data_IF_874984422390
#
_entry.id   IF_874984422390
#
_cell.length_a   1.000
_cell.length_b   1.000
_cell.length_c   1.000
_cell.angle_alpha   90.00
_cell.angle_beta   90.00
_cell.angle_gamma   90.00
#
_symmetry.space_group_name_H-M   'P 1'
#
loop_
_entity.id
_entity.type
_entity.pdbx_description
1 polymer ?
#
# COMPACT_ATOMS: atom_id res chain seq x y z
N UNK A 1 51.15 -32.99 -44.91
CA UNK A 1 50.44 -31.96 -44.71
C UNK A 1 48.81 -31.67 -44.74
N UNK A 2 48.38 -32.46 -43.19
CA UNK A 2 46.94 -32.37 -43.52
C UNK A 2 47.03 -32.42 -41.88
N UNK A 3 47.66 -31.77 -41.09
CA UNK A 3 47.44 -32.10 -39.63
C UNK A 3 46.99 -30.43 -38.88
N UNK A 4 47.02 -29.42 -39.34
CA UNK A 4 47.26 -28.22 -38.85
C UNK A 4 45.98 -27.22 -39.02
N UNK A 5 45.12 -27.62 -40.06
CA UNK A 5 43.76 -27.48 -40.69
C UNK A 5 42.93 -27.93 -39.97
N UNK A 6 42.94 -28.61 -39.16
CA UNK A 6 41.79 -28.94 -38.08
C UNK A 6 41.35 -28.51 -37.01
N UNK A 7 42.91 -28.19 -36.10
CA UNK A 7 42.57 -27.68 -34.98
C UNK A 7 42.19 -26.15 -35.29
N UNK A 8 42.20 -25.36 -36.18
CA UNK A 8 41.59 -24.17 -36.30
C UNK A 8 39.95 -24.09 -36.72
N UNK A 9 39.66 -25.06 -37.39
CA UNK A 9 37.98 -24.93 -37.06
C UNK A 9 37.55 -25.90 -36.09
N UNK A 10 38.20 -26.24 -35.37
CA UNK A 10 37.52 -27.02 -33.45
C UNK A 10 37.42 -25.44 -32.86
N UNK A 11 38.49 -25.02 -33.04
CA UNK A 11 38.79 -23.39 -32.25
C UNK A 11 37.36 -22.36 -32.30
N UNK A 12 37.23 -22.28 -33.23
CA UNK A 12 36.17 -21.74 -34.07
C UNK A 12 34.56 -22.05 -33.89
N UNK A 13 34.48 -23.02 -33.90
CA UNK A 13 32.73 -23.75 -33.54
C UNK A 13 32.57 -23.59 -31.95
N UNK A 14 34.02 -23.47 -30.99
CA UNK A 14 33.89 -23.27 -29.57
C UNK A 14 33.69 -21.80 -29.40
N UNK A 15 34.16 -20.71 -29.88
CA UNK A 15 34.12 -19.61 -29.90
C UNK A 15 32.09 -19.10 -30.43
N UNK A 16 31.83 -19.85 -30.86
CA UNK A 16 30.54 -19.57 -31.81
C UNK A 16 29.80 -20.01 -30.72
N UNK A 17 30.16 -20.90 -30.18
CA UNK A 17 29.13 -21.73 -29.31
C UNK A 17 28.86 -21.00 -27.46
N UNK A 18 30.07 -20.26 -27.59
CA UNK A 18 30.13 -19.73 -26.16
C UNK A 18 29.63 -17.84 -26.66
N UNK A 19 29.31 -17.23 -27.59
CA UNK A 19 28.76 -16.65 -28.18
C UNK A 19 27.66 -16.88 -28.27
N UNK A 20 26.98 -17.78 -28.52
CA UNK A 20 25.40 -18.06 -28.96
C UNK A 20 24.57 -18.60 -27.09
N UNK A 21 25.86 -18.64 -26.10
CA UNK A 21 24.84 -18.68 -24.93
C UNK A 21 25.10 -17.37 -24.16
N UNK A 22 25.71 -16.20 -24.59
CA UNK A 22 25.40 -14.67 -24.24
C UNK A 22 24.21 -14.34 -24.40
N UNK A 23 23.63 -14.65 -25.39
CA UNK A 23 22.23 -14.04 -25.53
C UNK A 23 21.02 -14.87 -24.92
N UNK A 24 20.79 -15.70 -24.41
CA UNK A 24 20.11 -16.00 -23.38
C UNK A 24 20.40 -15.62 -21.97
N UNK A 25 21.18 -14.89 -21.00
CA UNK A 25 21.58 -14.42 -19.99
C UNK A 25 20.98 -12.70 -19.94
N UNK A 26 20.47 -12.38 -21.23
CA UNK A 26 19.53 -10.75 -20.79
C UNK A 26 18.23 -10.87 -20.65
N UNK A 27 17.82 -12.27 -20.41
CA UNK A 27 16.45 -12.77 -19.77
C UNK A 27 16.44 -13.46 -18.59
N UNK A 28 16.45 -12.31 -17.40
CA UNK A 28 15.89 -12.50 -16.11
C UNK A 28 16.90 -11.77 -15.18
N UNK A 29 17.64 -10.82 -15.69
CA UNK A 29 17.22 -9.89 -14.68
C UNK A 29 15.76 -9.04 -14.32
N UNK A 30 15.29 -9.88 -13.90
CA UNK A 30 13.78 -8.84 -12.88
C UNK A 30 14.79 -7.81 -12.43
N UNK A 31 14.91 -6.37 -12.22
CA UNK A 31 15.25 -5.70 -11.65
C UNK A 31 14.18 -5.87 -10.35
N UNK A 32 14.85 -6.87 -9.65
CA UNK A 32 14.58 -6.16 -7.51
C UNK A 32 15.08 -4.68 -7.85
N UNK A 33 14.00 -3.68 -8.44
CA UNK A 33 14.79 -2.38 -8.29
C UNK A 33 14.26 -2.39 -6.64
N UNK A 34 15.20 -2.30 -6.01
CA UNK A 34 14.82 -2.19 -4.42
C UNK A 34 14.01 -0.62 -4.64
N UNK A 35 12.85 -0.83 -4.24
CA UNK A 35 11.87 0.27 -4.69
C UNK A 35 11.95 0.91 -3.36
N UNK A 36 12.13 2.38 -3.64
CA UNK A 36 12.94 2.72 -2.29
C UNK A 36 11.49 2.79 -0.98
N UNK A 37 12.09 2.90 0.41
CA UNK A 37 10.48 3.20 0.95
C UNK A 37 10.48 4.31 1.03
N UNK A 38 9.24 4.51 0.62
CA UNK A 38 8.51 6.14 1.21
C UNK A 38 7.99 6.22 2.13
N UNK A 39 7.84 7.40 2.31
CA UNK A 39 6.80 7.52 4.00
C UNK A 39 5.71 8.26 3.44
N UNK A 40 4.52 7.74 4.11
CA UNK A 40 3.33 8.42 4.16
C UNK A 40 2.08 8.85 5.61
N UNK A 41 1.57 9.52 5.11
CA UNK A 41 0.56 10.22 6.19
C UNK A 41 -0.52 9.44 6.09
N UNK A 42 -1.36 8.89 6.77
CA UNK A 42 -2.56 8.69 6.43
C UNK A 42 -3.27 9.20 7.87
N UNK A 43 -4.50 10.13 7.19
CA UNK A 43 -5.32 10.61 8.46
C UNK A 43 -6.58 9.92 8.42
N UNK A 44 -7.16 9.57 9.61
CA UNK A 44 -8.34 8.48 9.97
C UNK A 44 -9.07 9.72 10.55
N UNK A 45 -10.54 9.71 10.25
CA UNK A 45 -11.34 10.25 10.79
C UNK A 45 -12.22 9.36 11.67
N UNK A 46 -12.71 9.14 12.95
CA UNK A 46 -14.00 8.05 13.58
C UNK A 46 -14.91 9.33 13.84
N UNK A 47 -16.33 8.96 13.47
CA UNK A 47 -17.27 9.45 13.25
C UNK A 47 -18.28 10.13 14.66
N UNK A 48 -18.77 11.05 14.93
CA UNK A 48 -19.13 11.79 16.08
C UNK A 48 -20.24 11.28 16.25
N UNK A 49 -20.51 9.75 16.71
CA UNK A 49 -21.59 8.87 17.31
C UNK A 49 -21.12 7.85 18.46
N UNK A 50 -22.10 8.22 19.02
CA UNK A 50 -21.81 7.56 20.55
C UNK A 50 -21.68 6.17 20.01
N UNK A 51 -20.55 5.78 21.23
CA UNK A 51 -19.88 4.20 20.83
C UNK A 51 -19.14 4.09 19.33
N UNK A 52 -18.28 5.25 18.83
CA UNK A 52 -18.25 4.88 17.19
C UNK A 52 -16.67 4.75 17.11
N UNK A 53 -15.46 4.67 18.62
CA UNK A 53 -14.45 4.84 19.24
C UNK A 53 -14.12 3.29 19.00
N UNK A 54 -12.57 2.96 19.10
CA UNK A 54 -12.22 1.76 19.45
C UNK A 54 -10.89 1.72 20.27
N UNK A 55 -10.76 0.69 21.07
CA UNK A 55 -9.38 0.50 21.53
C UNK A 55 -8.60 -0.46 20.86
N UNK A 56 -9.01 -1.10 19.91
CA UNK A 56 -8.85 -2.41 19.41
C UNK A 56 -7.72 -2.07 18.39
N UNK A 57 -7.01 -2.95 17.78
CA UNK A 57 -5.97 -3.07 17.01
C UNK A 57 -6.47 -2.85 15.27
N UNK A 58 -6.55 -1.87 14.70
CA UNK A 58 -6.85 -1.47 13.41
C UNK A 58 -5.42 -1.31 12.55
N UNK A 59 -5.63 -2.68 10.97
CA UNK A 59 -4.18 -3.00 10.12
C UNK A 59 -5.00 -2.33 8.73
N UNK A 60 -3.94 -1.51 8.18
CA UNK A 60 -4.54 -0.75 6.99
C UNK A 60 -4.06 -1.74 5.88
N UNK A 61 -4.55 -1.67 4.96
CA UNK A 61 -4.20 -1.95 3.52
C UNK A 61 -4.19 -1.12 2.25
N UNK A 62 -3.45 -0.52 1.75
CA UNK A 62 -3.42 0.78 0.75
C UNK A 62 -2.39 0.25 -0.34
N UNK A 63 -3.19 1.24 -1.77
CA UNK A 63 -1.48 0.92 -2.91
C UNK A 63 -2.78 1.66 -3.90
N UNK A 64 -2.28 1.09 -5.15
CA UNK A 64 -2.18 1.61 -6.44
C UNK A 64 -2.74 1.14 -6.98
N UNK A 65 -2.50 1.23 -9.09
CA UNK A 65 -3.39 0.70 -9.89
C UNK A 65 -2.45 -0.77 -10.21
N UNK A 66 -1.11 -0.30 -10.25
CA UNK A 66 -0.23 -0.83 -10.37
C UNK A 66 0.21 -2.22 -9.49
N UNK A 67 -0.53 -2.47 -8.72
CA UNK A 67 -0.66 -3.47 -7.83
C UNK A 67 0.74 -3.05 -6.62
N UNK A 68 0.90 -2.02 -6.42
CA UNK A 68 1.91 -2.07 -5.61
C UNK A 68 0.71 -1.76 -4.25
N UNK A 69 1.29 -2.34 -3.39
CA UNK A 69 0.56 -2.66 -1.84
C UNK A 69 1.38 -2.17 -0.66
N UNK A 70 0.70 -1.48 0.03
CA UNK A 70 1.15 -0.96 1.59
C UNK A 70 0.51 -1.96 2.72
N UNK A 71 1.08 -2.74 3.66
CA UNK A 71 0.46 -3.21 4.51
C UNK A 71 1.33 -3.11 5.70
N UNK A 72 0.16 -2.62 6.80
CA UNK A 72 0.02 -1.73 8.10
C UNK A 72 -0.25 -2.46 9.18
N UNK A 73 0.55 -3.35 9.95
CA UNK A 73 -0.19 -3.93 10.88
C UNK A 73 0.93 -3.89 12.38
N UNK A 74 -0.43 -3.23 13.43
CA UNK A 74 -1.54 -2.67 13.20
C UNK A 74 -0.89 -0.89 13.33
N UNK A 75 -1.82 -0.28 13.17
CA UNK A 75 -1.20 1.36 13.17
C UNK A 75 -0.82 1.79 14.58
N UNK A 76 0.26 1.77 14.43
CA UNK A 76 0.51 2.54 16.06
C UNK A 76 0.22 3.81 16.55
N UNK A 77 0.42 3.92 18.17
CA UNK A 77 -0.17 5.14 18.58
C UNK A 77 0.93 6.21 18.93
N UNK A 78 2.03 6.23 17.78
CA UNK A 78 2.89 7.09 17.69
C UNK A 78 2.40 8.88 17.56
N UNK A 79 2.68 9.72 18.41
CA UNK A 79 2.60 11.46 17.98
C UNK A 79 1.15 11.33 17.08
N UNK A 80 0.20 11.44 17.36
CA UNK A 80 -1.03 11.83 16.87
C UNK A 80 -1.26 13.34 16.92
N UNK A 81 -0.77 14.22 16.18
CA UNK A 81 -0.73 15.66 15.94
C UNK A 81 -2.11 15.69 15.32
N UNK A 82 -3.00 16.18 16.58
CA UNK A 82 -4.07 16.85 16.76
C UNK A 82 -4.32 17.80 15.61
N UNK A 83 -5.43 18.06 14.35
CA UNK A 83 -5.61 19.62 13.83
C UNK A 83 -6.92 20.02 14.66
N UNK A 84 -6.52 20.44 15.75
CA UNK A 84 -7.57 21.14 16.12
C UNK A 84 -7.96 22.41 15.39
N UNK A 85 -9.37 22.82 14.99
CA UNK A 85 -9.87 23.70 13.95
C UNK A 85 -9.70 24.60 14.41
N UNK A 86 -9.04 24.93 15.49
CA UNK A 86 -9.29 26.42 16.69
C UNK A 86 -8.15 26.90 17.56
N UNK A 87 -7.27 25.68 17.34
CA UNK A 87 -6.14 26.31 17.84
C UNK A 87 -4.33 25.79 17.19
N UNK A 88 -4.02 26.64 17.03
CA UNK A 88 -2.69 26.55 16.21
C UNK A 88 -1.08 26.45 17.54
N UNK A 89 -1.44 25.31 17.60
CA UNK A 89 0.01 25.09 18.38
C UNK A 89 -0.30 24.56 19.60
N UNK A 90 -0.99 23.54 20.02
CA UNK A 90 -0.64 22.38 21.04
C UNK A 90 0.06 21.61 21.34
N UNK A 91 1.83 22.04 21.39
CA UNK A 91 2.76 20.96 21.19
C UNK A 91 3.09 20.01 22.16
N UNK A 92 1.52 19.25 22.70
CA UNK A 92 1.34 18.31 23.88
C UNK A 92 1.74 17.06 23.37
N UNK A 93 3.07 16.60 24.14
CA UNK A 93 3.70 15.41 23.67
C UNK A 93 3.33 14.12 25.03
N UNK A 94 1.51 14.57 25.01
CA UNK A 94 0.59 13.59 25.61
C UNK A 94 0.16 12.33 24.90
N UNK A 95 0.79 10.91 24.55
CA UNK A 95 0.13 10.29 24.11
C UNK A 95 -1.42 9.87 24.10
N UNK A 96 -1.80 10.30 23.34
CA UNK A 96 -3.35 10.38 22.76
C UNK A 96 -4.23 8.82 22.74
N UNK A 97 -4.72 8.31 22.92
CA UNK A 97 -5.21 7.02 22.69
C UNK A 97 -5.87 7.37 20.76
N UNK A 98 -5.52 6.52 20.06
CA UNK A 98 -6.14 7.20 18.49
C UNK A 98 -7.76 6.43 18.60
N UNK A 99 -8.38 6.89 17.33
CA UNK A 99 -9.93 6.20 17.10
C UNK A 99 -10.44 6.65 18.02
N UNK A 100 -10.55 7.93 18.77
CA UNK A 100 -11.67 8.17 19.67
C UNK A 100 -13.10 9.06 18.86
N UNK A 101 -13.87 8.69 19.78
CA UNK A 101 -15.54 9.57 18.80
C UNK A 101 -15.23 10.55 18.74
N UNK A 102 -15.26 11.49 17.43
CA UNK A 102 -15.17 12.76 16.94
C UNK A 102 -13.58 13.51 17.08
N UNK A 103 -12.46 12.05 16.74
CA UNK A 103 -11.24 12.76 16.45
C UNK A 103 -10.89 12.36 15.07
N UNK A 104 -9.88 13.05 14.59
CA UNK A 104 -9.15 13.35 13.53
C UNK A 104 -7.45 12.53 13.89
N UNK A 105 -7.17 11.08 13.73
CA UNK A 105 -5.90 10.90 13.78
C UNK A 105 -4.89 10.84 12.53
N UNK A 106 -4.09 11.01 13.10
CA UNK A 106 -3.28 11.04 11.66
C UNK A 106 -1.83 10.00 12.18
N UNK A 107 -1.08 9.18 11.53
CA UNK A 107 -0.21 8.39 11.12
C UNK A 107 1.08 8.08 9.96
N UNK A 108 1.80 8.49 10.84
CA UNK A 108 3.06 8.15 9.85
C UNK A 108 3.57 6.67 9.76
N UNK A 109 4.11 6.36 8.58
CA UNK A 109 4.07 4.93 8.37
C UNK A 109 5.41 4.88 6.54
N UNK A 110 6.27 3.89 6.90
CA UNK A 110 6.97 3.76 6.56
C UNK A 110 6.80 2.26 4.98
N UNK A 111 6.50 2.49 4.13
CA UNK A 111 6.70 1.18 2.79
C UNK A 111 7.05 1.19 1.71
N UNK A 112 6.72 -0.03 0.76
CA UNK A 112 7.12 0.45 -0.68
C UNK A 112 6.70 1.46 -1.67
N UNK A 113 7.06 1.79 -1.88
CA UNK A 113 6.59 3.34 -2.87
C UNK A 113 5.50 2.93 -3.80
N UNK A 114 4.58 3.30 -4.06
CA UNK A 114 3.74 3.76 -5.05
C UNK A 114 4.18 4.10 -6.48
N UNK A 115 3.82 3.98 -7.67
CA UNK A 115 3.97 4.47 -8.84
C UNK A 115 2.80 5.50 -9.26
N UNK A 116 1.81 5.23 -9.06
CA UNK A 116 0.32 5.91 -9.48
C UNK A 116 -0.49 6.43 -7.90
N UNK A 117 -1.19 7.28 -8.46
CA UNK A 117 -2.40 7.37 -7.82
C UNK A 117 -2.89 6.09 -6.46
N UNK A 118 -2.84 6.33 -5.29
CA UNK A 118 -3.18 5.55 -4.40
C UNK A 118 -4.88 5.49 -4.08
N UNK A 119 -5.35 4.05 -5.01
CA UNK A 119 -6.95 4.13 -5.61
C UNK A 119 -7.39 3.19 -5.10
N UNK A 120 -7.14 2.56 -3.83
CA UNK A 120 -7.71 1.33 -2.83
C UNK A 120 -7.18 1.60 -1.26
N UNK A 121 -8.09 1.20 -0.38
CA UNK A 121 -7.56 1.09 1.27
C UNK A 121 -8.86 0.27 1.51
N UNK A 122 -8.22 -0.47 2.24
CA UNK A 122 -8.95 -1.74 3.55
C UNK A 122 -8.37 -1.43 4.64
N UNK A 123 -9.34 -1.62 5.88
CA UNK A 123 -9.12 -1.14 7.40
C UNK A 123 -9.72 -2.92 7.29
N UNK A 124 -8.63 -3.35 8.77
CA UNK A 124 -9.06 -4.61 9.69
C UNK A 124 -8.83 -4.00 10.92
N UNK A 125 -10.33 -4.20 11.12
CA UNK A 125 -10.41 -4.46 12.90
C UNK A 125 -10.41 -5.83 13.92
N UNK A 126 -9.42 -5.30 14.28
CA UNK A 126 -8.90 -6.97 15.14
C UNK A 126 -9.37 -6.49 16.92
N UNK A 127 -10.08 -7.47 17.53
CA UNK A 127 -10.77 -7.37 18.75
C UNK A 127 -11.94 -7.27 19.10
N UNK A 128 -11.91 -6.76 20.29
CA UNK A 128 -13.88 -6.83 20.66
C UNK A 128 -14.95 -5.94 20.75
N UNK A 129 -14.63 -4.70 20.59
CA UNK A 129 -15.20 -3.37 20.67
C UNK A 129 -15.51 -3.26 18.85
N UNK A 130 -16.65 -2.08 19.01
CA UNK A 130 -16.91 -2.23 17.51
C UNK A 130 -16.09 -0.86 17.06
N UNK A 131 -15.97 -0.24 15.95
CA UNK A 131 -15.20 1.01 15.29
C UNK A 131 -16.42 1.53 13.81
N UNK A 132 -16.78 2.33 14.43
CA UNK A 132 -16.99 3.37 13.02
C UNK A 132 -16.47 5.13 12.47
N UNK A 133 -15.48 4.57 11.53
CA UNK A 133 -14.93 5.24 10.78
C UNK A 133 -15.22 6.05 10.13
N UNK A 134 -15.24 6.95 9.88
CA UNK A 134 -15.66 8.29 8.85
C UNK A 134 -15.37 8.38 7.80
N UNK A 135 -14.12 8.86 7.34
CA UNK A 135 -13.23 8.63 6.79
C UNK A 135 -11.38 8.30 6.73
N UNK A 136 -10.91 7.97 5.75
CA UNK A 136 -9.57 7.97 5.60
C UNK A 136 -9.15 8.16 4.39
N UNK A 137 -7.66 8.80 4.36
CA UNK A 137 -6.68 9.39 3.13
C UNK A 137 -5.56 8.60 4.04
N UNK A 138 -4.67 8.91 2.47
CA UNK A 138 -3.15 8.44 2.23
C UNK A 138 -2.83 9.45 1.49
N UNK A 139 -1.75 9.86 2.43
CA UNK A 139 -0.76 11.14 1.68
C UNK A 139 0.45 10.38 1.42
N UNK A 140 1.15 10.18 0.42
CA UNK A 140 2.25 10.09 0.13
C UNK A 140 3.47 11.60 0.52
N UNK A 141 4.27 11.29 1.26
CA UNK A 141 5.45 12.60 1.33
C UNK A 141 6.06 12.61 0.09
N UNK A 142 6.16 13.48 -0.25
CA UNK A 142 6.94 14.43 -1.15
C UNK A 142 6.75 14.63 -2.91
N UNK A 143 5.67 13.40 -2.76
CA UNK A 143 5.15 12.82 -3.81
C UNK A 143 3.42 13.04 -3.72
N UNK A 144 2.96 14.37 -3.82
CA UNK A 144 1.18 14.35 -3.43
C UNK A 144 1.20 14.07 -4.47
N UNK A 145 1.16 13.93 -5.99
CA UNK A 145 0.36 13.45 -7.11
C UNK A 145 -0.37 11.89 -6.85
N UNK A 146 0.57 11.28 -6.30
CA UNK A 146 -0.16 10.19 -5.94
C UNK A 146 -0.65 10.15 -4.12
N UNK A 147 -1.15 11.14 -4.18
CA UNK A 147 -1.79 10.90 -2.75
C UNK A 147 -3.59 10.62 -3.32
N UNK A 148 -3.81 9.64 -2.60
CA UNK A 148 -5.72 9.25 -2.46
C UNK A 148 -6.66 10.45 -2.37
N UNK A 149 -7.89 10.14 -3.12
CA UNK A 149 -9.00 10.88 -2.49
C UNK A 149 -9.68 10.08 -1.23
N UNK A 150 -10.42 10.81 -0.76
CA UNK A 150 -11.09 10.14 0.21
C UNK A 150 -12.04 8.87 0.04
N UNK A 151 -11.73 8.13 1.57
CA UNK A 151 -12.57 6.54 1.46
C UNK A 151 -13.55 7.00 2.86
N UNK A 152 -14.39 6.93 2.26
CA UNK A 152 -15.97 7.14 3.50
C UNK A 152 -16.37 6.08 3.56
N UNK A 153 -16.07 5.48 5.11
CA UNK A 153 -16.75 4.23 5.39
C UNK A 153 -18.08 4.80 6.00
N UNK A 154 -18.19 5.62 7.35
CA UNK A 154 -19.54 5.77 7.73
C UNK A 154 -20.29 4.99 8.34
N UNK A 155 -19.45 3.72 8.88
CA UNK A 155 -20.51 2.57 8.89
C UNK A 155 -19.36 1.48 9.90
N UNK A 156 -20.46 0.87 11.06
CA UNK A 156 -19.40 -0.16 11.86
C UNK A 156 -18.94 -1.16 10.95
N UNK A 157 -17.60 -1.05 11.40
CA UNK A 157 -16.37 -2.12 10.18
C UNK A 157 -16.69 -3.60 11.03
N UNK A 158 -17.30 -5.01 9.91
CA UNK A 158 -17.07 -5.82 10.30
C UNK A 158 -15.72 -6.53 10.78
N UNK A 159 -15.65 -7.17 12.42
CA UNK A 159 -14.54 -7.74 13.21
C UNK A 159 -13.83 -8.74 12.41
N UNK A 160 -12.33 -8.98 12.32
CA UNK A 160 -11.34 -9.99 11.44
C UNK A 160 -11.60 -10.11 10.36
N UNK A 161 -12.14 -9.46 9.48
CA UNK A 161 -12.22 -9.18 8.00
C UNK A 161 -11.55 -7.99 7.68
N UNK A 162 -10.95 -7.82 6.13
CA UNK A 162 -10.65 -6.49 5.76
C UNK A 162 -11.91 -5.66 4.87
N UNK A 163 -12.57 -4.73 5.15
CA UNK A 163 -13.47 -4.06 4.59
C UNK A 163 -12.88 -2.71 3.95
N UNK A 164 -13.54 -2.01 2.52
CA UNK A 164 -12.53 -1.08 1.89
C UNK A 164 -13.15 -1.00 0.89
N UNK A 165 -12.43 -0.24 0.05
CA UNK A 165 -12.78 -0.12 -1.53
C UNK A 165 -11.82 0.18 -2.29
N UNK A 166 -12.30 -0.34 -3.34
CA UNK A 166 -10.78 -0.70 -4.60
C UNK A 166 -11.65 -0.12 -5.66
N UNK A 167 -10.71 1.32 -6.14
CA UNK A 167 -11.56 2.02 -6.82
C UNK A 167 -10.86 2.59 -8.11
N UNK A 168 -9.42 1.74 -7.94
CA UNK A 168 -8.62 1.12 -9.38
C UNK A 168 -9.54 0.28 -10.37
N UNK A 169 -8.74 1.18 -11.51
CA UNK A 169 -9.42 0.26 -12.74
C UNK A 169 -8.49 -0.39 -13.12
N UNK A 170 -8.40 -1.99 -12.53
CA UNK A 170 -7.60 -2.82 -13.06
C UNK A 170 -8.84 -3.99 -12.99
N UNK A 171 -8.06 -5.03 -13.52
CA UNK A 171 -8.79 -6.73 -13.37
C UNK A 171 -8.28 -7.50 -12.55
N UNK A 172 -7.55 -6.46 -11.03
CA UNK A 172 -6.93 -7.67 -9.87
C UNK A 172 -6.87 -7.19 -8.78
N UNK A 173 -7.80 -7.72 -7.71
CA UNK A 173 -7.91 -6.77 -6.50
C UNK A 173 -6.08 -7.37 -5.60
N UNK A 174 -6.11 -6.90 -4.70
CA UNK A 174 -5.34 -7.33 -3.73
C UNK A 174 -5.96 -8.67 -2.60
N UNK A 175 -6.87 -9.16 -3.22
CA UNK A 175 -7.64 -10.32 -2.58
C UNK A 175 -7.88 -11.42 -4.11
N UNK A 176 -7.67 -11.03 -5.14
CA UNK A 176 -8.25 -11.75 -6.28
C UNK A 176 -8.34 -11.00 -7.60
N UNK A 177 -9.22 -11.93 -8.74
CA UNK A 177 -10.10 -11.32 -9.68
C UNK A 177 -11.39 -10.32 -9.20
N UNK A 178 -11.06 -9.01 -9.58
CA UNK A 178 -12.18 -8.15 -9.64
C UNK A 178 -13.13 -8.51 -10.53
N UNK A 179 -14.45 -9.36 -9.87
CA UNK A 179 -15.75 -9.59 -10.91
C UNK A 179 -16.58 -8.29 -10.82
N UNK A 180 -16.50 -7.90 -12.37
CA UNK A 180 -17.36 -6.80 -12.31
C UNK A 180 -19.11 -7.07 -11.99
N UNK A 181 -20.02 -7.07 -10.93
CA UNK A 181 -21.22 -7.12 -10.93
C UNK A 181 -22.04 -6.74 -12.30
N UNK A 182 -22.57 -7.63 -12.81
CA UNK A 182 -23.43 -7.45 -13.80
C UNK A 182 -24.89 -7.09 -13.31
N UNK A 183 -24.89 -5.13 -13.58
CA UNK A 183 -26.18 -4.82 -13.38
C UNK A 183 -26.79 -4.87 -14.29
N UNK A 184 -27.64 -5.44 -14.51
CA UNK A 184 -29.26 -6.03 -15.25
C UNK A 184 -29.82 -5.25 -14.84
N UNK A 185 -30.42 -4.08 -15.90
CA UNK A 185 -31.23 -3.01 -15.64
C UNK A 185 -32.78 -3.77 -15.89
#
# INVERSE_FOLDING_TARGET
MVIHQRFFATTLLFLLAFALNCQNMVFATRELQIKGNCSYVITIETSCTKNAGTSNHVSLRFGDSKSNDVLVRPLNRKHVKWVDKMDQSVLDDVPRKPFQPCNVDEFQVDGPCVDTTICYLYLKLTGSDNWRPGFAQVRVLDKARFNSDYFYFRRYLPRHVWHGYDLCDREVTPFGIKHKRKIFH
#
